data_IF_233336799997
#
_entry.id   IF_233336799997
#
_cell.length_a   1.000
_cell.length_b   1.000
_cell.length_c   1.000
_cell.angle_alpha   90.00
_cell.angle_beta   90.00
_cell.angle_gamma   90.00
#
_symmetry.space_group_name_H-M   'P 1'
#
loop_
_entity.id
_entity.type
_entity.pdbx_description
1 polymer ?
#
# COMPACT_ATOMS: atom_id res chain seq x y z
N UNK A 1 32.90 -26.05 8.63
CA UNK A 1 33.15 -25.31 9.83
C UNK A 1 32.24 -24.08 9.85
N UNK A 2 30.98 -24.05 10.32
CA UNK A 2 29.97 -23.00 10.79
C UNK A 2 30.97 -22.53 12.41
N UNK A 3 31.30 -21.29 11.88
CA UNK A 3 31.30 -19.77 12.75
C UNK A 3 30.43 -19.97 13.54
N UNK A 4 29.79 -20.74 14.96
CA UNK A 4 29.41 -20.34 15.93
C UNK A 4 30.08 -19.01 16.65
N UNK A 5 29.00 -18.26 15.67
CA UNK A 5 29.94 -16.56 17.05
C UNK A 5 29.10 -16.66 18.71
N UNK A 6 30.22 -16.96 18.86
CA UNK A 6 30.01 -16.71 20.66
C UNK A 6 29.12 -15.58 20.47
N UNK A 7 27.40 -15.46 20.81
CA UNK A 7 26.93 -13.98 20.92
C UNK A 7 26.99 -14.14 22.46
N UNK A 8 27.25 -13.13 23.03
CA UNK A 8 28.07 -12.61 24.36
C UNK A 8 26.17 -12.34 25.10
N UNK A 9 25.65 -13.25 25.59
CA UNK A 9 24.48 -13.59 26.02
C UNK A 9 24.10 -12.56 27.58
N UNK A 10 24.20 -11.27 27.19
CA UNK A 10 24.29 -10.80 28.87
C UNK A 10 23.16 -10.06 28.81
N UNK A 11 22.03 -10.09 29.62
CA UNK A 11 20.69 -9.49 29.93
C UNK A 11 20.95 -8.27 30.97
N UNK A 12 20.54 -7.65 30.59
CA UNK A 12 19.83 -6.46 31.17
C UNK A 12 18.56 -5.91 31.36
N UNK A 13 18.69 -4.70 32.46
CA UNK A 13 17.37 -4.41 32.73
C UNK A 13 17.22 -2.69 32.78
N UNK A 14 16.07 -1.68 32.39
CA UNK A 14 16.25 -0.61 32.10
C UNK A 14 15.29 0.17 33.33
N UNK A 15 15.67 0.91 33.85
CA UNK A 15 14.81 1.51 34.58
C UNK A 15 14.90 3.13 34.38
N UNK A 16 13.37 3.37 34.72
CA UNK A 16 13.08 4.68 33.90
C UNK A 16 13.69 6.16 35.02
N UNK A 17 13.09 6.08 36.55
CA UNK A 17 13.44 6.85 37.33
C UNK A 17 13.64 5.78 38.52
N UNK A 18 14.95 6.38 39.08
CA UNK A 18 15.36 5.73 40.37
C UNK A 18 14.39 6.69 41.79
N UNK A 19 13.58 7.70 41.66
CA UNK A 19 12.72 8.46 42.65
C UNK A 19 11.98 7.31 43.79
N UNK A 20 12.04 7.20 44.49
CA UNK A 20 11.25 6.09 45.75
C UNK A 20 9.83 7.00 46.14
N UNK A 21 10.28 8.20 45.71
CA UNK A 21 8.98 9.31 46.96
C UNK A 21 7.50 9.54 46.04
N UNK A 22 7.80 9.58 44.52
CA UNK A 22 6.11 10.09 43.84
C UNK A 22 6.15 9.15 42.87
N UNK A 23 6.12 8.10 42.39
CA UNK A 23 5.67 7.48 41.29
C UNK A 23 5.16 6.48 41.96
N UNK A 24 3.35 5.91 41.60
CA UNK A 24 2.53 5.01 41.86
C UNK A 24 2.25 4.44 40.23
N UNK A 25 3.45 3.13 40.19
CA UNK A 25 3.78 2.46 39.10
C UNK A 25 4.69 1.64 38.99
N UNK A 26 4.77 0.52 38.07
CA UNK A 26 5.47 -0.31 37.90
C UNK A 26 7.16 0.66 37.47
N UNK A 27 8.13 0.08 37.89
CA UNK A 27 9.25 1.12 37.56
C UNK A 27 10.53 0.49 36.51
N UNK A 28 10.25 -1.05 36.35
CA UNK A 28 11.21 -1.51 34.77
C UNK A 28 10.56 -1.19 33.66
N UNK A 29 11.46 -0.39 33.07
CA UNK A 29 10.65 0.33 31.74
C UNK A 29 11.06 -0.60 30.49
N UNK A 30 12.00 -1.46 30.22
CA UNK A 30 12.38 -2.69 29.19
C UNK A 30 13.43 -3.55 29.93
N UNK A 31 12.99 -4.57 29.41
CA UNK A 31 14.52 -5.80 29.48
C UNK A 31 14.70 -6.19 28.38
N UNK A 32 16.20 -6.98 27.92
CA UNK A 32 16.63 -7.07 26.81
C UNK A 32 18.34 -7.43 26.96
N UNK A 33 18.22 -8.60 26.21
CA UNK A 33 19.86 -9.12 26.59
C UNK A 33 20.93 -8.70 25.15
N UNK A 34 22.05 -7.83 25.57
CA UNK A 34 23.29 -7.57 24.85
C UNK A 34 23.53 -8.39 23.56
N UNK A 35 23.11 -8.26 22.03
CA UNK A 35 23.28 -8.55 21.27
C UNK A 35 24.92 -8.58 20.60
N UNK A 36 25.46 -7.54 20.07
CA UNK A 36 26.92 -7.39 19.84
C UNK A 36 27.58 -5.89 20.39
N UNK A 37 28.76 -6.06 20.40
CA UNK A 37 29.46 -4.80 21.21
C UNK A 37 30.33 -3.89 20.51
N UNK A 38 30.11 -3.07 19.42
CA UNK A 38 30.67 -2.66 18.49
C UNK A 38 30.92 -1.15 18.73
N UNK A 39 32.42 -0.35 18.47
CA UNK A 39 32.49 0.67 18.31
C UNK A 39 31.69 1.93 17.66
N UNK A 40 31.21 0.82 16.14
CA UNK A 40 30.65 2.25 15.30
C UNK A 40 29.15 1.46 14.89
N UNK A 41 28.80 2.18 15.10
CA UNK A 41 26.96 1.43 14.43
C UNK A 41 26.31 2.34 13.38
N UNK A 42 26.15 1.51 12.27
CA UNK A 42 25.20 2.11 11.21
C UNK A 42 23.84 2.04 11.03
N UNK A 43 23.27 3.08 12.01
CA UNK A 43 21.92 3.66 12.27
C UNK A 43 21.72 4.46 10.97
N UNK A 44 20.59 4.27 10.46
CA UNK A 44 20.07 4.76 9.21
C UNK A 44 18.51 4.62 9.36
N UNK A 45 18.23 6.37 9.14
CA UNK A 45 17.04 6.96 9.27
C UNK A 45 16.39 7.26 7.93
N UNK A 46 15.15 6.34 7.40
CA UNK A 46 14.44 6.95 6.64
C UNK A 46 13.80 8.41 6.43
N UNK A 47 14.52 8.74 5.04
CA UNK A 47 13.84 10.15 5.16
C UNK A 47 13.24 9.99 3.55
N UNK A 48 12.06 10.93 3.42
CA UNK A 48 11.23 11.08 2.28
C UNK A 48 11.22 12.32 1.46
N UNK A 49 11.92 12.59 0.32
CA UNK A 49 11.96 13.56 -0.69
C UNK A 49 11.12 13.93 -1.24
N UNK A 50 9.98 14.44 -1.11
CA UNK A 50 8.55 14.77 -1.23
C UNK A 50 8.20 15.51 -2.63
N UNK A 51 7.69 15.44 -3.92
CA UNK A 51 7.33 16.91 -5.03
C UNK A 51 6.08 16.35 -5.03
N UNK A 52 5.72 17.72 -6.25
CA UNK A 52 4.29 17.46 -6.86
C UNK A 52 4.66 17.84 -8.60
N UNK A 53 3.77 17.07 -9.19
CA UNK A 53 3.79 16.99 -10.31
C UNK A 53 2.77 18.29 -10.68
N UNK A 54 3.69 19.08 -11.94
CA UNK A 54 2.92 20.61 -12.76
C UNK A 54 2.52 20.54 -13.83
N UNK A 55 3.47 19.32 -14.80
CA UNK A 55 3.05 19.48 -16.27
C UNK A 55 2.70 18.07 -16.08
N UNK A 56 1.72 17.28 -17.20
CA UNK A 56 1.59 15.48 -16.94
C UNK A 56 1.09 15.17 -18.47
N UNK A 57 2.11 14.22 -19.14
CA UNK A 57 2.07 13.91 -20.31
C UNK A 57 1.44 12.47 -20.22
N UNK A 58 1.71 11.28 -20.91
CA UNK A 58 1.59 9.82 -21.00
C UNK A 58 2.22 8.95 -20.43
N UNK A 59 3.57 8.97 -20.24
CA UNK A 59 4.53 8.54 -19.63
C UNK A 59 5.32 9.27 -19.08
N UNK A 60 5.53 10.53 -19.38
CA UNK A 60 6.36 11.21 -18.45
C UNK A 60 5.43 12.37 -17.75
N UNK A 61 6.33 13.29 -16.83
CA UNK A 61 5.80 14.67 -15.74
C UNK A 61 6.93 15.27 -15.51
N UNK A 62 6.58 16.26 -15.47
CA UNK A 62 7.38 17.39 -14.69
C UNK A 62 7.00 17.43 -13.50
N UNK A 63 7.92 17.47 -12.96
CA UNK A 63 7.76 17.35 -11.01
C UNK A 63 8.71 18.59 -10.72
N UNK A 64 8.15 19.66 -9.09
CA UNK A 64 8.40 20.44 -8.91
C UNK A 64 8.15 20.49 -7.00
N UNK A 65 9.16 21.10 -6.53
CA UNK A 65 9.23 21.30 -4.71
C UNK A 65 9.74 20.03 -4.45
N UNK A 66 10.48 19.17 -5.08
CA UNK A 66 11.05 18.19 -4.50
C UNK A 66 12.53 18.25 -4.52
N UNK A 67 13.71 19.14 -5.22
CA UNK A 67 14.59 19.68 -4.73
C UNK A 67 14.16 20.99 -5.23
N UNK A 68 15.60 22.35 -4.57
CA UNK A 68 15.73 23.38 -4.69
C UNK A 68 16.74 23.73 -6.08
N UNK A 69 17.62 22.63 -6.26
CA UNK A 69 18.51 23.39 -7.08
C UNK A 69 18.84 21.97 -8.32
N UNK A 70 19.24 22.56 -9.36
CA UNK A 70 19.43 22.06 -10.37
C UNK A 70 20.44 20.59 -10.24
N UNK A 71 21.86 21.34 -9.33
CA UNK A 71 22.76 20.58 -8.99
C UNK A 71 22.40 19.03 -7.55
N UNK A 72 21.36 19.02 -7.10
CA UNK A 72 20.60 18.62 -6.80
C UNK A 72 19.98 17.66 -7.26
N UNK A 73 19.47 18.08 -8.11
CA UNK A 73 18.64 17.17 -9.45
C UNK A 73 19.64 16.03 -9.77
N UNK A 74 20.90 16.44 -10.52
CA UNK A 74 22.17 15.29 -11.53
C UNK A 74 22.20 14.80 -10.18
N UNK A 75 22.29 15.06 -8.97
CA UNK A 75 23.08 14.07 -7.98
C UNK A 75 22.22 12.92 -7.80
N UNK A 76 20.58 13.23 -7.86
CA UNK A 76 19.59 12.19 -8.03
C UNK A 76 19.29 11.46 -9.39
N UNK A 77 20.14 11.83 -10.15
CA UNK A 77 19.46 11.34 -11.18
C UNK A 77 19.25 10.07 -12.06
N UNK A 78 18.68 9.64 -12.52
CA UNK A 78 18.37 7.93 -12.56
C UNK A 78 17.85 7.44 -11.47
N UNK A 79 17.20 8.22 -10.36
CA UNK A 79 16.54 7.78 -8.77
C UNK A 79 15.44 7.23 -9.11
N UNK A 80 15.42 6.42 -8.46
CA UNK A 80 14.03 5.67 -8.80
C UNK A 80 12.63 6.49 -7.27
N UNK A 81 11.85 6.87 -8.19
CA UNK A 81 10.71 7.67 -7.41
C UNK A 81 9.32 6.83 -7.28
N UNK A 82 8.41 7.29 -6.49
CA UNK A 82 6.55 6.16 -6.33
C UNK A 82 6.38 7.66 -6.27
N UNK A 83 4.97 7.22 -6.94
CA UNK A 83 4.05 7.86 -6.58
C UNK A 83 2.70 7.61 -5.43
N UNK A 84 1.83 8.27 -4.48
CA UNK A 84 1.29 7.29 -2.90
C UNK A 84 0.10 6.40 -3.86
N UNK A 85 -0.31 7.04 -5.08
CA UNK A 85 -0.73 6.18 -5.88
C UNK A 85 -0.31 4.47 -6.36
N UNK A 86 1.22 4.38 -5.93
CA UNK A 86 2.16 2.94 -6.01
C UNK A 86 2.40 3.03 -7.85
N UNK A 87 2.31 4.13 -8.44
CA UNK A 87 3.35 4.08 -9.66
C UNK A 87 4.97 4.50 -9.67
N UNK A 88 5.13 3.59 -10.29
CA UNK A 88 6.85 3.80 -10.35
C UNK A 88 7.48 4.49 -11.21
N UNK A 89 8.44 5.35 -10.91
CA UNK A 89 9.14 6.22 -12.35
C UNK A 89 10.40 6.17 -11.44
N UNK A 90 11.14 7.30 -12.68
CA UNK A 90 12.36 7.37 -12.69
C UNK A 90 13.12 8.80 -12.82
N UNK A 91 13.52 9.41 -12.27
CA UNK A 91 14.05 11.03 -12.54
C UNK A 91 15.53 10.73 -13.64
N UNK A 92 15.01 11.68 -14.84
CA UNK A 92 15.45 11.30 -16.12
C UNK A 92 16.41 12.56 -16.17
N UNK A 93 15.95 13.97 -16.07
CA UNK A 93 16.90 15.31 -16.64
C UNK A 93 16.33 16.20 -15.58
N UNK A 94 17.58 17.45 -15.04
CA UNK A 94 16.85 18.61 -14.33
C UNK A 94 16.02 19.44 -15.52
N UNK A 95 15.38 20.63 -14.78
CA UNK A 95 14.94 21.30 -16.15
C UNK A 95 15.62 22.65 -15.27
N UNK A 96 15.58 23.33 -16.69
CA UNK A 96 16.07 25.10 -15.84
C UNK A 96 15.49 25.35 -15.16
N UNK A 97 13.45 25.33 -15.90
CA UNK A 97 12.61 26.03 -15.23
C UNK A 97 11.57 24.96 -15.06
N UNK A 98 10.88 25.67 -13.72
CA UNK A 98 11.25 26.20 -12.63
C UNK A 98 12.91 25.44 -11.71
N UNK A 99 13.15 26.49 -10.70
CA UNK A 99 14.32 25.78 -10.25
C UNK A 99 14.40 24.75 -9.45
N UNK A 100 15.15 23.86 -9.74
CA UNK A 100 15.07 22.12 -9.04
C UNK A 100 13.99 20.68 -9.21
N UNK A 101 13.42 21.68 -10.28
CA UNK A 101 12.43 20.92 -11.74
C UNK A 101 13.17 19.86 -12.49
N UNK A 102 12.24 18.59 -12.55
CA UNK A 102 13.00 17.35 -13.36
C UNK A 102 11.81 17.20 -14.27
N UNK A 103 12.22 16.50 -15.15
CA UNK A 103 11.67 15.43 -16.06
C UNK A 103 11.69 13.85 -15.08
N UNK A 104 10.76 13.36 -14.85
CA UNK A 104 10.68 11.98 -14.83
C UNK A 104 9.61 11.17 -15.68
N UNK A 105 10.32 10.18 -15.61
CA UNK A 105 9.34 9.13 -16.38
C UNK A 105 8.53 7.88 -15.48
N UNK A 106 7.37 7.47 -16.15
CA UNK A 106 6.35 6.94 -14.98
C UNK A 106 5.73 5.39 -15.94
N UNK A 107 5.38 4.66 -15.23
CA UNK A 107 5.03 3.40 -16.00
C UNK A 107 3.63 3.26 -16.45
N UNK A 108 2.86 4.33 -16.00
CA UNK A 108 1.19 4.72 -16.53
C UNK A 108 1.54 6.59 -15.67
N UNK A 109 0.24 7.20 -16.40
CA UNK A 109 -0.07 8.49 -16.55
C UNK A 109 -0.46 8.53 -14.89
N UNK A 110 0.39 10.08 -14.37
CA UNK A 110 -0.08 9.83 -12.67
C UNK A 110 -1.11 11.27 -13.10
N UNK A 111 -1.99 11.76 -11.76
CA UNK A 111 -2.45 12.35 -11.17
C UNK A 111 -1.88 13.84 -10.96
N UNK A 112 -2.91 14.96 -11.15
CA UNK A 112 -2.41 16.60 -10.45
C UNK A 112 -2.18 16.49 -9.32
N UNK A 113 -3.05 16.04 -8.97
CA UNK A 113 -3.24 15.53 -7.26
C UNK A 113 -2.26 14.50 -6.67
N UNK A 114 -1.64 13.92 -7.33
CA UNK A 114 -0.74 13.19 -6.73
C UNK A 114 0.49 13.52 -6.05
N UNK A 115 1.03 12.88 -5.08
CA UNK A 115 2.51 12.90 -4.53
C UNK A 115 3.47 12.06 -4.86
N UNK A 116 4.09 12.89 -5.71
CA UNK A 116 5.68 11.59 -5.90
C UNK A 116 6.52 11.60 -4.98
N UNK A 117 7.37 10.90 -4.20
CA UNK A 117 8.31 10.74 -3.58
C UNK A 117 9.21 9.86 -3.52
N UNK A 118 10.59 10.17 -3.17
CA UNK A 118 11.89 9.38 -3.50
C UNK A 118 12.28 9.04 -1.78
N UNK A 119 12.65 7.49 -1.59
CA UNK A 119 13.11 6.86 -0.35
C UNK A 119 14.29 7.18 -0.51
N UNK A 120 15.04 7.85 0.15
CA UNK A 120 16.45 7.89 0.69
C UNK A 120 16.35 7.57 2.19
N UNK A 121 17.82 7.46 2.37
CA UNK A 121 18.59 6.84 4.15
C UNK A 121 19.30 7.77 4.26
N UNK A 122 19.13 8.44 5.88
CA UNK A 122 20.48 9.17 6.19
C UNK A 122 20.82 8.76 7.20
N UNK A 123 22.13 8.51 7.23
CA UNK A 123 22.91 7.84 8.48
C UNK A 123 22.84 8.88 9.84
N UNK A 124 21.81 8.31 10.91
CA UNK A 124 22.23 8.92 12.45
C UNK A 124 23.02 8.68 13.47
N UNK A 125 23.79 9.57 13.83
CA UNK A 125 24.79 9.78 14.14
C UNK A 125 24.10 9.33 16.12
N UNK A 126 24.81 8.23 16.47
CA UNK A 126 24.26 7.94 18.41
C UNK A 126 24.73 9.20 19.03
N UNK A 127 24.15 9.77 19.86
CA UNK A 127 24.78 11.06 20.62
C UNK A 127 25.72 9.99 22.03
N UNK A 128 26.82 10.49 22.13
CA UNK A 128 27.92 9.58 23.27
C UNK A 128 27.04 10.20 24.40
N UNK A 129 26.51 9.51 25.35
CA UNK A 129 26.29 10.19 26.84
C UNK A 129 26.28 9.20 27.57
N UNK A 130 27.02 8.94 28.97
CA UNK A 130 27.41 8.26 29.67
C UNK A 130 27.24 8.83 30.77
N UNK A 131 26.18 8.60 31.84
CA UNK A 131 26.71 8.94 33.23
C UNK A 131 25.83 7.66 34.28
N UNK A 132 27.23 7.88 34.87
CA UNK A 132 27.74 6.36 35.78
C UNK A 132 26.31 6.98 37.39
N UNK A 133 25.66 5.90 38.08
CA UNK A 133 24.52 6.32 38.49
C UNK A 133 25.61 6.28 40.13
N UNK A 134 25.78 7.51 40.90
CA UNK A 134 26.77 7.60 41.67
C UNK A 134 26.13 8.18 43.43
N UNK A 135 24.73 6.81 43.00
CA UNK A 135 23.53 7.36 44.74
C UNK A 135 24.36 7.14 46.18
N UNK A 136 25.51 5.96 46.63
CA UNK A 136 25.94 6.09 47.42
C UNK A 136 27.04 7.51 47.94
N UNK A 137 27.64 8.13 46.82
CA UNK A 137 28.34 9.11 46.87
C UNK A 137 27.75 10.55 47.52
N UNK A 138 26.75 10.44 47.09
CA UNK A 138 25.99 11.55 47.45
C UNK A 138 25.60 11.46 49.48
N UNK A 139 25.57 12.66 49.73
CA UNK A 139 24.67 12.94 51.15
C UNK A 139 23.63 12.40 51.23
N UNK A 140 23.30 11.86 52.28
CA UNK A 140 22.21 11.00 53.03
C UNK A 140 20.54 12.24 52.54
N UNK A 141 21.09 13.11 52.71
CA UNK A 141 19.77 14.09 52.03
C UNK A 141 19.46 14.62 50.79
N UNK A 142 20.47 13.98 50.03
CA UNK A 142 20.00 14.18 48.42
C UNK A 142 20.13 12.85 47.58
N UNK A 143 19.25 12.58 47.02
CA UNK A 143 18.83 11.58 46.10
C UNK A 143 19.39 12.25 44.27
N UNK A 144 19.70 11.02 44.37
CA UNK A 144 20.79 11.46 42.64
C UNK A 144 19.32 11.51 41.61
N UNK A 145 19.86 12.83 40.72
CA UNK A 145 19.41 13.23 39.81
C UNK A 145 20.17 12.65 38.43
N UNK A 146 19.03 12.18 37.61
CA UNK A 146 19.69 11.77 36.39
C UNK A 146 18.89 13.22 35.32
N UNK A 147 19.53 12.62 33.88
CA UNK A 147 18.92 13.44 32.49
C UNK A 147 17.52 13.09 33.10
N UNK A 148 16.21 14.15 32.60
CA UNK A 148 15.70 14.21 33.35
C UNK A 148 14.37 14.09 31.51
N UNK A 149 13.18 13.33 31.52
CA UNK A 149 12.50 12.90 30.11
C UNK A 149 11.94 14.15 29.28
N UNK A 150 11.60 14.03 27.83
CA UNK A 150 11.31 15.30 27.11
C UNK A 150 10.07 16.16 27.46
N UNK A 151 9.04 14.76 28.08
CA UNK A 151 7.90 15.55 28.71
C UNK A 151 8.16 16.27 30.08
N UNK A 152 9.04 15.61 30.96
CA UNK A 152 8.81 16.49 31.82
C UNK A 152 9.77 17.83 31.83
N UNK A 153 10.85 17.83 31.00
CA UNK A 153 11.23 19.39 30.62
C UNK A 153 10.18 19.84 30.24
N UNK A 154 9.40 19.39 28.93
CA UNK A 154 8.25 20.38 28.75
C UNK A 154 7.35 21.08 29.61
N UNK A 155 6.76 19.71 30.36
CA UNK A 155 5.94 20.48 31.90
C UNK A 155 6.57 21.23 32.05
N UNK A 156 7.82 21.10 32.74
CA UNK A 156 8.74 22.26 33.45
C UNK A 156 8.31 23.77 32.68
N UNK A 157 8.82 23.71 31.75
CA UNK A 157 8.94 24.85 30.72
C UNK A 157 7.51 25.46 30.32
N UNK A 158 6.72 24.71 30.48
CA UNK A 158 5.51 24.72 30.39
C UNK A 158 4.96 25.05 28.48
N UNK A 159 5.69 24.46 28.16
CA UNK A 159 5.69 24.01 26.46
C UNK A 159 4.91 22.91 26.06
N UNK A 160 3.95 22.30 25.15
CA UNK A 160 3.19 21.92 24.52
C UNK A 160 4.16 21.15 23.34
N UNK A 161 3.55 19.77 23.26
CA UNK A 161 4.24 18.55 22.56
C UNK A 161 3.83 19.39 21.10
N UNK A 162 4.87 19.71 20.26
CA UNK A 162 4.89 19.83 18.74
C UNK A 162 3.78 18.90 17.85
N UNK A 163 2.81 19.32 17.69
CA UNK A 163 1.96 18.45 16.03
C UNK A 163 1.53 19.06 15.09
N UNK A 164 2.21 18.41 14.28
CA UNK A 164 1.62 18.96 12.74
C UNK A 164 0.29 18.75 12.41
N UNK A 165 -0.06 19.24 11.76
CA UNK A 165 -1.84 18.93 11.44
C UNK A 165 -2.28 18.83 10.22
N UNK A 166 -1.16 18.22 9.58
CA UNK A 166 -1.25 17.47 8.66
C UNK A 166 -0.39 16.22 8.86
N UNK A 167 -0.29 15.87 9.53
CA UNK A 167 0.03 14.21 10.00
C UNK A 167 -0.79 13.51 10.62
N UNK A 168 -2.20 14.22 11.18
CA UNK A 168 -2.89 13.52 12.01
C UNK A 168 -3.86 13.02 11.26
N UNK A 169 -4.05 11.17 11.19
CA UNK A 169 -5.41 10.54 10.22
C UNK A 169 -7.07 11.83 10.64
N UNK A 170 -7.35 11.43 9.70
CA UNK A 170 -8.44 11.95 9.17
C UNK A 170 -9.46 10.85 8.81
N UNK A 171 -10.59 10.71 8.43
CA UNK A 171 -11.61 10.09 7.68
C UNK A 171 -11.50 10.01 6.40
N UNK A 172 -11.55 9.63 5.37
CA UNK A 172 -11.34 9.93 4.12
C UNK A 172 -12.98 9.73 3.34
N UNK A 173 -13.34 10.46 3.04
CA UNK A 173 -14.78 9.94 2.21
C UNK A 173 -14.35 9.77 0.91
N UNK A 174 -14.66 8.87 0.32
CA UNK A 174 -14.72 8.92 -1.24
C UNK A 174 -15.49 8.76 -2.61
N UNK A 175 -15.93 9.82 -3.52
CA UNK A 175 -16.78 9.62 -3.99
C UNK A 175 -16.53 8.23 -5.28
N UNK A 176 -17.36 7.85 -5.52
CA UNK A 176 -17.87 6.95 -6.28
C UNK A 176 -16.73 7.74 -7.45
N UNK A 177 -15.98 6.38 -8.18
CA UNK A 177 -15.58 6.91 -9.73
C UNK A 177 -16.65 6.35 -10.92
N UNK A 178 -16.77 7.38 -11.22
CA UNK A 178 -17.21 7.67 -12.45
C UNK A 178 -16.17 7.77 -13.98
N UNK A 179 -16.40 6.33 -14.45
CA UNK A 179 -15.10 6.16 -15.82
C UNK A 179 -15.87 7.21 -17.17
N UNK A 180 -14.97 8.14 -17.78
CA UNK A 180 -15.03 8.64 -18.96
C UNK A 180 -15.42 7.51 -20.02
N UNK A 181 -16.49 8.26 -21.00
CA UNK A 181 -17.26 7.16 -22.08
C UNK A 181 -16.14 6.96 -22.94
N UNK A 182 -16.03 5.64 -23.65
CA UNK A 182 -15.06 5.42 -24.75
C UNK A 182 -15.68 6.45 -25.88
N UNK A 183 -14.23 7.11 -26.68
CA UNK A 183 -14.44 7.70 -27.46
C UNK A 183 -13.47 6.92 -28.55
N UNK A 184 -14.23 6.46 -29.98
CA UNK A 184 -13.61 6.17 -30.72
C UNK A 184 -12.96 7.41 -31.71
N UNK A 185 -11.90 7.77 -32.07
CA UNK A 185 -11.20 8.99 -33.02
C UNK A 185 -12.33 8.35 -34.17
N UNK A 186 -12.75 9.80 -35.13
CA UNK A 186 -13.86 9.92 -36.50
C UNK A 186 -12.67 9.25 -37.68
N UNK A 187 -11.66 9.34 -37.15
CA UNK A 187 -11.01 8.68 -38.80
C UNK A 187 -11.27 7.15 -38.47
N UNK A 188 -10.64 6.25 -37.38
CA UNK A 188 -11.15 4.87 -36.92
C UNK A 188 -12.68 4.63 -37.45
N UNK A 189 -13.50 5.54 -36.79
CA UNK A 189 -14.99 5.15 -37.09
C UNK A 189 -15.74 4.97 -38.74
N UNK A 190 -14.55 6.22 -39.45
CA UNK A 190 -15.11 6.28 -40.64
C UNK A 190 -14.78 4.37 -41.15
N UNK A 191 -13.69 4.03 -41.41
CA UNK A 191 -12.53 2.92 -41.66
C UNK A 191 -13.39 1.65 -40.89
N UNK A 192 -13.66 1.72 -39.80
CA UNK A 192 -14.71 0.27 -39.40
C UNK A 192 -15.66 0.01 -40.72
N UNK A 193 -15.38 -2.01 -40.28
CA UNK A 193 -16.52 -2.18 -41.59
C UNK A 193 -17.79 -1.86 -41.00
N UNK A 194 -18.61 -1.84 -41.40
CA UNK A 194 -20.35 -1.30 -41.17
C UNK A 194 -21.09 -2.30 -40.03
N UNK A 195 -20.80 -3.52 -40.00
CA UNK A 195 -20.72 -4.39 -38.97
C UNK A 195 -20.45 -3.76 -37.74
N UNK A 196 -19.32 -3.24 -37.48
CA UNK A 196 -18.62 -2.87 -36.12
C UNK A 196 -18.40 -1.57 -36.42
N UNK A 197 -19.45 -0.93 -36.97
CA UNK A 197 -19.71 0.73 -36.82
C UNK A 197 -20.67 1.25 -35.71
N UNK A 198 -20.38 1.95 -34.94
CA UNK A 198 -21.20 1.56 -33.76
C UNK A 198 -22.37 2.80 -33.92
N UNK A 199 -23.38 2.18 -34.13
CA UNK A 199 -24.69 2.93 -33.98
C UNK A 199 -25.17 3.95 -33.41
N UNK A 200 -24.26 4.69 -32.80
CA UNK A 200 -24.96 5.90 -32.10
C UNK A 200 -25.80 6.61 -32.75
N UNK A 201 -27.44 6.33 -32.41
CA UNK A 201 -28.16 6.99 -32.64
C UNK A 201 -27.77 8.83 -32.18
N UNK A 202 -27.27 9.55 -33.67
CA UNK A 202 -27.39 11.35 -33.07
C UNK A 202 -28.83 11.48 -32.85
N UNK A 203 -28.30 12.16 -32.00
CA UNK A 203 -29.48 13.10 -31.28
C UNK A 203 -30.27 13.01 -32.56
N UNK A 204 -31.76 12.95 -33.46
CA UNK A 204 -31.95 13.47 -34.53
C UNK A 204 -32.37 14.59 -33.98
N UNK A 205 -31.85 15.56 -34.55
CA UNK A 205 -32.18 17.54 -34.21
C UNK A 205 -33.70 16.91 -35.17
N UNK A 206 -34.88 16.77 -34.63
CA UNK A 206 -36.17 16.42 -35.10
C UNK A 206 -36.01 18.13 -36.37
N UNK A 207 -35.66 18.13 -37.67
CA UNK A 207 -35.87 19.28 -38.55
C UNK A 207 -37.82 19.66 -38.61
N UNK A 208 -38.49 19.46 -37.16
CA UNK A 208 -39.79 19.65 -37.44
C UNK A 208 -39.77 20.77 -37.14
N UNK A 209 -41.00 21.63 -37.68
CA UNK A 209 -41.23 22.65 -37.21
C UNK A 209 -41.43 22.95 -35.42
N UNK A 210 -40.71 23.26 -34.99
CA UNK A 210 -40.77 23.22 -33.24
C UNK A 210 -41.98 23.84 -32.94
N UNK A 211 -43.13 24.85 -33.61
CA UNK A 211 -44.44 24.89 -33.03
C UNK A 211 -44.76 23.72 -33.18
N UNK A 212 -45.25 22.81 -34.17
CA UNK A 212 -46.27 21.56 -34.54
C UNK A 212 -45.42 20.68 -32.97
N UNK A 213 -44.05 20.51 -32.67
CA UNK A 213 -43.94 19.61 -31.52
C UNK A 213 -44.15 20.21 -29.94
N UNK A 214 -44.60 21.67 -29.91
CA UNK A 214 -44.60 22.03 -28.74
C UNK A 214 -46.31 22.07 -28.48
N UNK A 215 -47.11 22.26 -29.84
CA UNK A 215 -48.28 21.90 -29.87
C UNK A 215 -49.32 20.42 -30.35
N UNK A 216 -48.11 19.41 -30.76
CA UNK A 216 -48.58 18.10 -30.16
C UNK A 216 -48.10 17.30 -29.05
N UNK A 217 -47.26 17.83 -28.07
CA UNK A 217 -46.63 17.18 -27.09
C UNK A 217 -47.93 17.19 -26.17
N UNK A 218 -48.17 15.89 -25.77
CA UNK A 218 -49.40 15.40 -25.24
C UNK A 218 -48.72 16.11 -23.20
N UNK A 219 -49.31 17.45 -23.01
CA UNK A 219 -49.33 18.19 -21.17
C UNK A 219 -50.14 16.72 -20.67
N UNK A 220 -49.30 16.12 -19.47
CA UNK A 220 -49.88 15.43 -18.82
C UNK A 220 -50.95 16.24 -18.12
N UNK A 221 -52.14 15.38 -17.34
CA UNK A 221 -52.80 16.15 -16.13
C UNK A 221 -51.67 16.09 -14.79
N UNK A 222 -52.14 17.02 -14.11
CA UNK A 222 -51.91 17.13 -12.21
C UNK A 222 -51.90 15.89 -12.12
N UNK A 223 -52.79 15.12 -11.65
CA UNK A 223 -52.43 14.05 -11.29
C UNK A 223 -51.92 12.98 -11.76
N UNK A 224 -52.36 13.00 -13.42
CA UNK A 224 -51.43 11.93 -14.01
C UNK A 224 -49.80 11.90 -13.89
N UNK A 225 -49.27 13.10 -14.06
CA UNK A 225 -47.86 13.63 -13.64
C UNK A 225 -47.23 13.26 -12.68
N UNK A 226 -48.28 13.38 -11.42
CA UNK A 226 -47.87 12.38 -10.18
C UNK A 226 -48.01 11.56 -10.06
N UNK A 227 -48.68 10.78 -10.77
CA UNK A 227 -48.71 8.86 -11.06
C UNK A 227 -47.22 8.55 -12.07
N UNK A 228 -47.44 9.54 -12.89
CA UNK A 228 -46.13 9.03 -13.54
C UNK A 228 -44.73 9.27 -13.16
N UNK A 229 -44.82 10.50 -11.83
CA UNK A 229 -43.21 10.31 -11.49
C UNK A 229 -43.25 9.41 -10.16
N UNK A 230 -44.65 9.11 -9.60
CA UNK A 230 -44.23 8.12 -8.42
C UNK A 230 -44.05 6.88 -9.33
N UNK A 231 -44.35 6.57 -10.24
CA UNK A 231 -43.97 4.92 -10.94
C UNK A 231 -42.48 5.30 -11.30
N UNK A 232 -41.84 6.66 -12.33
CA UNK A 232 -40.47 6.03 -12.22
C UNK A 232 -39.89 6.37 -11.00
N UNK A 233 -40.16 6.92 -10.00
CA UNK A 233 -39.02 6.91 -8.37
C UNK A 233 -39.62 5.77 -7.81
N UNK A 234 -40.44 4.67 -8.17
CA UNK A 234 -40.80 3.22 -7.85
C UNK A 234 -39.95 1.93 -8.40
N UNK A 235 -39.79 2.83 -9.56
CA UNK A 235 -39.36 2.27 -11.03
C UNK A 235 -37.11 1.94 -10.67
N UNK A 236 -36.94 3.43 -10.25
CA UNK A 236 -35.71 3.58 -9.68
C UNK A 236 -35.17 3.45 -8.65
N UNK A 237 -36.31 3.25 -7.41
CA UNK A 237 -35.66 2.49 -6.36
C UNK A 237 -35.77 0.92 -6.50
N UNK A 238 -36.84 0.45 -6.87
CA UNK A 238 -36.45 -1.56 -7.41
C UNK A 238 -35.68 -1.38 -8.15
N UNK A 239 -34.93 -0.49 -9.53
CA UNK A 239 -33.77 -1.13 -10.15
C UNK A 239 -32.19 -0.72 -8.88
N UNK A 240 -32.44 -0.09 -7.84
CA UNK A 240 -31.44 0.02 -6.85
C UNK A 240 -31.38 -1.13 -6.16
N UNK A 241 -32.72 -1.51 -5.72
CA UNK A 241 -32.78 -2.85 -4.72
C UNK A 241 -32.12 -3.77 -5.58
N UNK A 242 -32.34 -3.91 -6.69
CA UNK A 242 -32.39 -5.27 -7.97
C UNK A 242 -30.32 -5.25 -7.93
N UNK A 243 -30.07 -4.19 -7.98
CA UNK A 243 -28.86 -3.42 -7.85
C UNK A 243 -27.52 -3.98 -6.94
N UNK A 244 -28.76 -3.78 -5.61
CA UNK A 244 -27.12 -4.23 -4.28
C UNK A 244 -27.71 -5.53 -3.99
N UNK A 245 -28.98 -6.17 -4.49
CA UNK A 245 -28.82 -7.58 -3.95
C UNK A 245 -27.99 -8.38 -5.44
N UNK A 246 -27.99 -8.00 -6.05
CA UNK A 246 -27.28 -8.80 -7.61
C UNK A 246 -26.01 -8.59 -6.71
N UNK A 247 -25.24 -7.47 -5.86
CA UNK A 247 -23.61 -6.98 -5.75
C UNK A 247 -23.63 -8.17 -4.34
N UNK A 248 -24.48 -8.12 -3.54
CA UNK A 248 -24.69 -8.97 -2.56
C UNK A 248 -24.12 -10.55 -2.82
N UNK A 249 -25.40 -11.07 -4.13
CA UNK A 249 -24.92 -12.47 -4.02
C UNK A 249 -23.73 -12.38 -4.93
N UNK A 250 -23.34 -11.59 -6.11
CA UNK A 250 -22.15 -11.75 -6.49
C UNK A 250 -20.82 -11.98 -5.29
N UNK A 251 -21.08 -10.57 -4.23
CA UNK A 251 -19.71 -11.38 -3.36
C UNK A 251 -19.99 -12.59 -2.44
N UNK A 252 -21.21 -13.34 -1.92
CA UNK A 252 -21.24 -14.58 -1.37
C UNK A 252 -20.92 -14.82 -2.70
N UNK A 253 -21.24 -15.46 -3.76
CA UNK A 253 -20.67 -16.57 -5.08
C UNK A 253 -19.27 -16.39 -4.84
N UNK A 254 -18.38 -14.91 -4.73
CA UNK A 254 -17.21 -15.07 -5.20
C UNK A 254 -16.35 -15.41 -3.87
N UNK A 255 -16.51 -15.48 -2.49
CA UNK A 255 -16.10 -16.12 -1.22
C UNK A 255 -16.57 -17.65 -1.26
N UNK A 256 -17.83 -18.05 -1.91
CA UNK A 256 -18.24 -19.90 -2.33
C UNK A 256 -17.12 -20.30 -3.23
N UNK A 257 -16.70 -19.53 -3.96
CA UNK A 257 -15.55 -19.93 -4.93
C UNK A 257 -14.54 -20.27 -4.20
N UNK A 258 -14.14 -19.03 -3.53
CA UNK A 258 -12.58 -19.21 -2.92
C UNK A 258 -12.35 -20.71 -1.75
N UNK A 259 -13.20 -20.48 -1.36
CA UNK A 259 -13.50 -21.64 -0.36
C UNK A 259 -13.61 -23.13 -1.14
N UNK A 260 -14.20 -23.29 -1.77
CA UNK A 260 -14.13 -24.26 -2.55
C UNK A 260 -12.75 -24.76 -3.58
N UNK A 261 -12.06 -23.54 -3.99
CA UNK A 261 -11.08 -24.01 -4.74
C UNK A 261 -9.81 -24.26 -3.81
N UNK A 262 -10.07 -23.57 -2.87
CA UNK A 262 -9.09 -23.84 -1.48
C UNK A 262 -9.21 -25.55 -0.80
N UNK A 263 -10.28 -25.77 -0.98
CA UNK A 263 -11.02 -27.22 -0.57
C UNK A 263 -10.24 -28.09 -2.01
N UNK A 264 -10.99 -27.75 -3.39
CA UNK A 264 -10.06 -28.65 -4.06
C UNK A 264 -8.87 -28.69 -4.09
N UNK A 265 -8.14 -27.65 -4.20
CA UNK A 265 -6.64 -27.60 -4.06
C UNK A 265 -5.99 -28.64 -2.69
N UNK A 266 -6.43 -28.42 -1.49
CA UNK A 266 -6.21 -29.44 -0.55
C UNK A 266 -6.48 -30.95 -1.05
N UNK A 267 -7.64 -31.25 -1.52
CA UNK A 267 -7.86 -32.54 -2.16
C UNK A 267 -6.97 -32.93 -2.99
N UNK A 268 -6.63 -32.04 -4.34
CA UNK A 268 -5.65 -32.09 -4.85
C UNK A 268 -4.25 -32.54 -4.28
N UNK A 269 -3.83 -31.72 -3.22
CA UNK A 269 -2.53 -32.16 -2.62
C UNK A 269 -2.53 -33.48 -2.01
N UNK A 270 -3.88 -34.08 -1.47
CA UNK A 270 -4.04 -35.21 -0.82
C UNK A 270 -3.81 -36.66 -1.91
N UNK A 271 -4.73 -36.18 -2.97
CA UNK A 271 -4.63 -37.15 -4.13
C UNK A 271 -3.17 -37.46 -4.47
N UNK A 272 -2.38 -35.90 -4.96
CA UNK A 272 -1.20 -36.49 -5.11
C UNK A 272 0.09 -37.37 -4.42
N UNK A 273 -0.30 -36.60 -2.86
CA UNK A 273 0.20 -37.23 -2.18
C UNK A 273 0.30 -38.75 -1.63
N UNK A 274 -1.29 -39.39 -2.12
CA UNK A 274 -1.25 -40.82 -2.07
C UNK A 274 -0.83 -41.41 -3.33
N UNK A 275 -1.17 -40.56 -4.48
CA UNK A 275 -0.19 -41.33 -6.18
C UNK A 275 1.15 -41.56 -5.26
N UNK A 276 1.74 -40.22 -5.17
CA UNK A 276 3.67 -40.61 -5.07
C UNK A 276 3.80 -41.84 -3.84
N UNK A 277 2.77 -41.98 -3.17
CA UNK A 277 3.09 -43.49 -1.94
C UNK A 277 2.55 -44.14 -2.37
N UNK A 278 1.29 -45.01 -3.64
CA UNK A 278 1.53 -45.94 -4.05
C UNK A 278 2.48 -46.02 -4.98
N UNK A 279 2.92 -45.25 -6.02
CA UNK A 279 3.79 -45.37 -7.02
C UNK A 279 5.53 -45.91 -6.19
N UNK A 280 5.53 -45.21 -5.17
CA UNK A 280 6.32 -45.64 -4.13
C UNK A 280 6.61 -46.81 -3.69
N UNK A 281 5.46 -47.88 -3.10
CA UNK A 281 5.80 -48.74 -2.77
C UNK A 281 6.01 -49.96 -4.32
N UNK A 282 4.64 -49.62 -5.00
CA UNK A 282 4.99 -50.02 -6.39
C UNK A 282 6.57 -50.59 -6.85
N UNK A 283 7.16 -49.16 -6.98
CA UNK A 283 8.58 -49.52 -7.46
C UNK A 283 9.39 -49.63 -6.59
N UNK A 284 9.20 -49.98 -4.98
CA UNK A 284 9.71 -50.83 -3.94
C UNK A 284 9.51 -52.40 -3.95
N UNK A 285 8.73 -52.49 -4.58
CA UNK A 285 8.17 -54.32 -4.78
C UNK A 285 8.86 -54.90 -6.26
N UNK A 286 8.54 -53.52 -7.05
CA UNK A 286 9.39 -54.05 -8.18
C UNK A 286 10.75 -54.31 -7.96
N UNK A 287 11.78 -53.39 -7.17
CA UNK A 287 13.27 -53.46 -7.04
C UNK A 287 13.27 -54.85 -6.13
N UNK A 288 12.18 -55.13 -5.07
CA UNK A 288 12.93 -56.58 -4.54
C UNK A 288 12.59 -57.45 -5.17
N UNK A 289 11.73 -57.82 -6.20
CA UNK A 289 11.28 -58.66 -7.14
C UNK A 289 12.82 -59.13 -7.68
N UNK A 290 13.05 -58.09 -8.21
CA UNK A 290 14.04 -57.74 -9.33
C UNK A 290 15.66 -58.28 -8.07
N UNK A 291 15.51 -58.20 -7.06
CA UNK A 291 16.49 -58.41 -6.39
C UNK A 291 16.59 -59.97 -5.82
N UNK A 292 15.41 -60.02 -5.36
CA UNK A 292 15.51 -61.54 -5.49
C UNK A 292 15.82 -62.62 -6.65
N UNK A 293 15.27 -62.28 -7.99
CA UNK A 293 15.52 -62.72 -8.99
C UNK A 293 17.38 -62.60 -9.31
N UNK A 294 17.85 -62.25 -9.02
CA UNK A 294 19.15 -61.72 -8.94
C UNK A 294 19.58 -62.69 -7.54
N UNK A 295 19.39 -62.64 -6.70
CA UNK A 295 19.75 -63.71 -5.84
C UNK A 295 19.70 -65.05 -5.60
N UNK A 296 18.34 -65.67 -6.41
CA UNK A 296 18.20 -66.62 -6.87
C UNK A 296 19.33 -67.24 -8.09
N UNK A 297 19.81 -66.46 -8.96
CA UNK A 297 20.45 -66.46 -9.86
C UNK A 297 22.03 -66.78 -9.38
N UNK A 298 22.39 -66.25 -8.72
CA UNK A 298 23.30 -66.71 -7.66
C UNK A 298 23.62 -67.84 -6.75
N UNK A 299 22.28 -68.13 -6.22
CA UNK A 299 22.63 -69.08 -5.53
C UNK A 299 22.22 -70.54 -6.37
N UNK A 300 22.33 -70.67 -7.42
CA UNK A 300 22.34 -71.85 -8.11
C UNK A 300 23.21 -72.02 -9.28
N UNK A 301 24.87 -71.48 -8.54
CA UNK A 301 25.89 -71.29 -8.65
C UNK A 301 26.52 -72.22 -7.91
#
# INVERSE_FOLDING_TARGET
LQKISLKQLTDYLTINTTFIFFQKGFRIAATGVVLNLDKAFQVVKKLKLIGHPYRIFKKSAFIKGMFNTVLEVAKFEGGIIRTVSGIRGQIKKALHEPAGAFRATFEDKILMSDIVFLRAWVSVPVPHFYTPITDLLLPLNQEWKGMRTVGRLRFEMGLKAPTKMDSLYRPVERRPFDPAPLLIPKTLQKELPYRLKPKVAKEIKKNGDKLVEKHSAVILEPHESKINRFMEILGTVHAEKVKTERRAMSQRVKKHRKEMAALEEQRGRAIQKTKKKICRSLSKREQMKLRKAFDSVSSSK
#
